data_IF_051542043943
#
_entry.id   IF_051542043943
#
_cell.length_a   1.000
_cell.length_b   1.000
_cell.length_c   1.000
_cell.angle_alpha   90.00
_cell.angle_beta   90.00
_cell.angle_gamma   90.00
#
_symmetry.space_group_name_H-M   'P 1'
#
loop_
_entity.id
_entity.type
_entity.pdbx_description
1 polymer ?
#
# COMPACT_ATOMS: atom_id res chain seq x y z
N UNK A 1 -22.43 27.07 0.42
CA UNK A 1 -21.95 26.86 -0.58
C UNK A 1 -22.59 25.41 -1.30
N UNK A 2 -23.19 25.13 -2.07
CA UNK A 2 -23.03 24.00 -2.52
C UNK A 2 -21.81 23.72 -3.43
N UNK A 3 -21.39 22.54 -3.01
CA UNK A 3 -19.72 22.12 -3.06
C UNK A 3 -19.31 21.49 -4.73
N UNK A 4 -19.07 21.42 -5.62
CA UNK A 4 -18.78 20.40 -6.25
C UNK A 4 -17.83 19.42 -5.86
N UNK A 5 -17.25 18.10 -6.56
CA UNK A 5 -16.29 17.44 -6.02
C UNK A 5 -15.09 18.01 -6.61
N UNK A 6 -14.95 18.40 -7.78
CA UNK A 6 -14.00 19.07 -7.85
C UNK A 6 -13.43 20.42 -7.43
N UNK A 7 -14.69 21.77 -6.51
CA UNK A 7 -14.15 22.62 -6.28
C UNK A 7 -13.91 22.14 -4.76
N UNK A 8 -14.32 21.29 -3.74
CA UNK A 8 -13.59 20.47 -3.05
C UNK A 8 -12.28 20.18 -3.18
N UNK A 9 -11.75 19.41 -4.30
CA UNK A 9 -10.47 18.71 -4.46
C UNK A 9 -9.67 20.03 -4.67
N UNK A 10 -9.84 21.12 -5.57
CA UNK A 10 -9.17 22.18 -5.36
C UNK A 10 -9.12 23.30 -4.12
N UNK A 11 -9.58 23.08 -3.16
CA UNK A 11 -9.82 23.76 -2.52
C UNK A 11 -8.62 23.18 -1.38
N UNK A 12 -9.21 21.99 -1.34
CA UNK A 12 -7.61 20.85 -0.10
C UNK A 12 -6.40 20.71 -1.06
N UNK A 13 -6.23 20.54 -2.52
CA UNK A 13 -5.00 20.56 -2.82
C UNK A 13 -4.57 22.12 -2.78
N UNK A 14 -5.04 23.33 -2.64
CA UNK A 14 -4.81 24.47 -2.17
C UNK A 14 -3.96 24.80 -0.88
N UNK A 15 -4.57 24.02 -0.12
CA UNK A 15 -4.50 24.44 1.26
C UNK A 15 -2.97 23.45 1.42
N UNK A 16 -3.17 22.12 1.27
CA UNK A 16 -1.91 21.27 1.19
C UNK A 16 -0.58 21.79 0.58
N UNK A 17 -0.64 22.21 -0.98
CA UNK A 17 0.03 23.42 -1.56
C UNK A 17 0.72 24.73 -0.43
N UNK A 18 0.11 24.95 0.20
CA UNK A 18 0.10 26.20 1.14
C UNK A 18 1.48 25.71 2.16
N UNK A 19 1.28 24.32 2.51
CA UNK A 19 1.82 23.65 3.81
C UNK A 19 2.56 23.10 2.87
N UNK A 20 2.52 23.11 1.35
CA UNK A 20 4.60 23.03 0.94
C UNK A 20 4.76 21.14 1.00
N UNK A 21 2.95 20.53 1.19
CA UNK A 21 3.19 19.03 0.82
C UNK A 21 3.50 19.00 -1.15
N UNK A 22 4.53 18.08 -0.80
CA UNK A 22 4.94 17.70 -2.02
C UNK A 22 4.01 16.85 -3.40
N UNK A 23 3.15 16.11 -3.05
CA UNK A 23 2.60 15.76 -3.77
C UNK A 23 0.77 16.43 -3.41
N UNK A 24 0.42 17.54 -4.01
CA UNK A 24 -0.92 18.09 -3.60
C UNK A 24 -1.67 17.62 -3.82
N UNK A 25 -1.28 17.26 -5.40
CA UNK A 25 -2.75 16.95 -6.32
C UNK A 25 -2.81 15.47 -6.07
N UNK A 26 -2.24 14.77 -5.91
CA UNK A 26 -2.63 13.10 -5.54
C UNK A 26 -3.20 12.80 -4.18
N UNK A 27 -2.44 13.99 -2.84
CA UNK A 27 -3.34 13.48 -1.88
C UNK A 27 -4.36 13.97 -1.87
N UNK A 28 -4.78 15.66 -2.18
CA UNK A 28 -5.67 16.10 -2.13
C UNK A 28 -7.26 14.88 -3.11
N UNK A 29 -7.04 14.65 -4.19
CA UNK A 29 -7.70 13.62 -4.88
C UNK A 29 -7.92 12.13 -3.60
N UNK A 30 -6.83 11.63 -3.25
CA UNK A 30 -6.96 10.53 -2.52
C UNK A 30 -7.67 10.36 -1.10
N UNK A 31 -7.83 11.67 -0.39
CA UNK A 31 -8.41 12.07 0.60
C UNK A 31 -9.95 11.97 0.00
N UNK A 32 -10.52 13.05 -1.23
CA UNK A 32 -11.39 12.98 -1.54
C UNK A 32 -12.11 11.64 -1.80
N UNK A 33 -11.57 11.46 -2.94
CA UNK A 33 -12.04 9.87 -3.03
C UNK A 33 -12.31 9.06 -1.72
N UNK A 34 -11.15 8.61 -0.83
CA UNK A 34 -11.23 7.81 0.03
C UNK A 34 -12.94 8.14 0.79
N UNK A 35 -13.14 9.43 1.06
CA UNK A 35 -14.14 9.61 1.98
C UNK A 35 -15.62 9.69 1.33
N UNK A 36 -15.41 9.98 0.01
CA UNK A 36 -16.64 9.73 -0.97
C UNK A 36 -17.04 8.20 -1.05
N UNK A 37 -15.74 7.74 -1.24
CA UNK A 37 -16.07 5.93 -1.93
C UNK A 37 -16.21 4.97 -3.62
N UNK A 38 -15.14 6.44 -3.78
CA UNK A 38 -15.27 6.20 -5.07
C UNK A 38 -14.01 6.05 -5.77
N UNK A 39 -13.92 5.48 -6.86
CA UNK A 39 -12.14 5.07 -7.56
C UNK A 39 -12.19 6.48 -8.06
N UNK A 40 -10.74 6.10 -8.83
CA UNK A 40 -10.18 7.03 -9.27
C UNK A 40 -10.82 7.80 -10.56
N UNK A 41 -11.53 6.52 -11.75
CA UNK A 41 -12.00 6.99 -12.23
C UNK A 41 -13.66 7.32 -12.01
N UNK A 42 -14.36 7.05 -11.15
CA UNK A 42 -15.59 7.59 -10.59
C UNK A 42 -15.42 8.83 -10.07
N UNK A 43 -14.29 9.28 -9.46
CA UNK A 43 -14.00 11.04 -8.90
C UNK A 43 -13.74 12.02 -10.05
N UNK A 44 -13.08 10.77 -10.74
CA UNK A 44 -12.68 12.05 -12.55
C UNK A 44 -14.32 12.22 -13.24
N UNK A 45 -15.13 11.03 -13.13
CA UNK A 45 -16.68 10.97 -14.09
C UNK A 45 -17.22 12.03 -13.37
N UNK A 46 -17.70 12.09 -11.75
CA UNK A 46 -18.40 12.60 -10.96
C UNK A 46 -17.76 14.27 -10.30
N UNK A 47 -17.02 14.80 -11.09
CA UNK A 47 -16.23 15.86 -10.69
C UNK A 47 -16.91 17.18 -10.37
N UNK A 48 -18.22 17.64 -11.61
CA UNK A 48 -19.07 18.22 -11.61
C UNK A 48 -20.21 18.20 -10.82
N UNK A 49 -20.60 16.88 -10.04
CA UNK A 49 -21.51 16.88 -9.37
C UNK A 49 -21.14 17.52 -7.79
N UNK A 50 -22.61 17.79 -7.05
CA UNK A 50 -22.33 18.03 -5.70
C UNK A 50 -21.59 17.33 -4.94
N UNK A 51 -20.66 17.69 -3.75
CA UNK A 51 -20.38 16.41 -3.00
C UNK A 51 -21.66 16.74 -1.76
N UNK A 52 -21.48 15.93 -1.10
CA UNK A 52 -22.94 15.81 0.09
C UNK A 52 -21.84 16.80 1.46
N UNK A 53 -22.59 17.01 2.22
CA UNK A 53 -21.89 17.66 3.39
C UNK A 53 -20.83 16.72 4.09
N UNK A 54 -21.43 15.57 4.45
CA UNK A 54 -20.90 14.38 5.33
C UNK A 54 -19.24 14.59 4.62
N UNK A 55 -19.21 14.48 2.86
CA UNK A 55 -18.13 14.32 2.22
C UNK A 55 -17.41 15.34 2.57
N UNK A 56 -17.84 16.43 2.44
CA UNK A 56 -17.11 17.75 2.37
C UNK A 56 -16.26 17.85 3.78
N UNK A 57 -17.24 17.84 5.03
CA UNK A 57 -16.82 17.55 6.22
C UNK A 57 -15.67 16.40 6.26
N UNK A 58 -15.89 15.49 6.69
CA UNK A 58 -14.96 14.16 6.50
C UNK A 58 -13.64 14.49 5.63
N UNK A 59 -13.65 15.06 4.32
CA UNK A 59 -12.37 15.24 3.66
C UNK A 59 -11.59 16.23 4.21
N UNK A 60 -11.91 17.48 4.72
CA UNK A 60 -11.68 18.55 5.25
C UNK A 60 -11.22 17.71 7.13
N UNK A 61 -11.74 16.97 7.78
CA UNK A 61 -11.14 16.17 9.21
C UNK A 61 -10.05 14.98 8.94
N UNK A 62 -9.81 14.84 7.70
CA UNK A 62 -8.97 13.86 7.15
C UNK A 62 -7.49 15.59 6.60
N UNK A 63 -8.08 15.74 5.86
CA UNK A 63 -6.86 17.44 5.79
C UNK A 63 -6.22 18.08 7.18
N UNK A 64 -7.01 17.99 8.08
CA UNK A 64 -6.26 18.37 9.47
C UNK A 64 -5.47 17.51 9.81
N UNK A 65 -5.74 15.91 9.96
CA UNK A 65 -4.98 14.50 10.02
C UNK A 65 -3.36 14.90 9.53
N UNK A 66 -3.88 15.39 7.78
CA UNK A 66 -2.16 15.38 7.00
C UNK A 66 -1.67 16.24 7.66
N UNK A 67 -2.21 17.80 7.76
CA UNK A 67 -1.51 19.29 8.17
C UNK A 67 -0.67 18.90 9.36
N UNK A 68 -1.32 18.04 10.44
CA UNK A 68 -0.26 18.15 11.28
C UNK A 68 0.79 17.13 11.22
N UNK A 69 1.05 16.57 9.95
CA UNK A 69 2.01 15.33 9.60
C UNK A 69 1.15 13.99 9.27
N UNK A 70 0.53 13.74 9.71
CA UNK A 70 -0.03 11.87 9.11
C UNK A 70 0.26 12.05 7.94
N UNK A 71 0.88 11.03 7.23
CA UNK A 71 0.43 10.48 6.25
C UNK A 71 -0.29 9.90 5.54
N UNK A 72 -0.88 10.28 4.23
CA UNK A 72 -2.05 10.18 3.35
C UNK A 72 -2.31 8.69 3.40
N UNK A 73 -1.11 7.70 3.38
CA UNK A 73 -1.51 6.45 3.65
C UNK A 73 -2.06 5.81 4.48
N UNK A 74 -1.57 6.48 5.62
CA UNK A 74 -2.29 5.94 6.97
C UNK A 74 -3.65 6.49 7.51
N UNK A 75 -3.89 7.80 6.73
CA UNK A 75 -5.05 8.37 6.94
C UNK A 75 -5.96 7.64 6.41
N UNK A 76 -5.96 7.42 5.13
CA UNK A 76 -6.86 6.29 4.47
C UNK A 76 -6.97 4.94 4.81
N UNK A 77 -5.72 4.19 5.50
CA UNK A 77 -5.02 2.87 5.27
C UNK A 77 -5.02 1.86 4.38
N UNK A 78 -5.28 2.42 3.27
CA UNK A 78 -4.60 1.75 2.07
C UNK A 78 -3.80 2.35 1.29
N UNK A 79 -2.89 1.80 0.23
CA UNK A 79 -1.59 2.59 -0.95
C UNK A 79 -1.82 1.64 -2.24
N UNK A 80 -1.23 1.98 -2.76
CA UNK A 80 -1.03 0.52 -3.97
C UNK A 80 0.34 0.71 -4.18
N UNK A 81 1.00 -0.33 -4.90
CA UNK A 81 2.00 -0.94 -4.92
C UNK A 81 2.52 -1.63 -6.19
N UNK A 82 2.46 -1.38 -7.36
CA UNK A 82 2.66 -2.33 -8.73
C UNK A 82 1.00 -2.59 -9.19
N UNK A 83 0.29 -1.45 -8.71
CA UNK A 83 -0.99 -2.03 -9.23
C UNK A 83 -2.19 -2.24 -7.91
N UNK A 84 -1.56 -3.04 -7.48
CA UNK A 84 -2.02 -3.51 -5.90
C UNK A 84 -2.21 -3.02 -5.08
N UNK A 85 -3.67 -3.10 -4.55
CA UNK A 85 -4.03 -2.04 -2.96
C UNK A 85 -3.66 -2.67 -1.90
N UNK A 86 -3.20 -2.28 -1.03
CA UNK A 86 -2.63 -2.93 0.22
C UNK A 86 -2.89 -2.43 1.20
N UNK A 87 -3.42 -3.33 2.33
CA UNK A 87 -3.85 -2.42 3.40
C UNK A 87 -2.18 -2.03 4.46
N UNK A 88 -2.37 -0.70 4.55
CA UNK A 88 -1.25 0.16 5.23
C UNK A 88 -1.65 0.64 6.88
N UNK A 89 -0.63 0.90 7.77
CA UNK A 89 -0.89 1.26 9.19
C UNK A 89 0.58 1.80 9.21
N UNK A 90 0.50 2.90 10.49
CA UNK A 90 1.81 3.36 11.15
C UNK A 90 2.91 1.72 11.64
N UNK A 91 2.64 1.07 11.48
CA UNK A 91 3.00 -0.77 12.03
C UNK A 91 4.17 -1.07 10.54
N UNK A 92 3.93 -0.01 9.63
CA UNK A 92 4.38 -0.73 8.31
C UNK A 92 4.94 0.48 7.28
N UNK A 93 6.36 0.49 6.95
CA UNK A 93 6.71 1.74 6.08
C UNK A 93 5.73 1.15 4.70
N UNK A 94 5.43 2.90 4.22
CA UNK A 94 4.60 2.77 2.98
C UNK A 94 5.40 2.54 2.15
N UNK A 95 4.65 1.58 0.94
CA UNK A 95 6.07 1.02 -0.01
C UNK A 95 5.99 2.30 -0.90
N UNK A 96 7.27 2.46 -1.36
CA UNK A 96 8.29 3.16 -1.82
C UNK A 96 8.32 2.57 -3.51
N UNK A 97 8.16 3.95 -4.61
CA UNK A 97 7.90 3.50 -6.32
C UNK A 97 9.44 3.23 -6.54
N UNK A 98 10.26 3.04 -5.61
CA UNK A 98 11.75 2.87 -6.05
C UNK A 98 11.71 1.41 -6.00
N UNK A 99 11.00 0.74 -4.64
CA UNK A 99 11.04 -0.84 -4.71
C UNK A 99 9.98 -1.13 -5.44
N UNK A 100 9.48 -0.59 -6.29
CA UNK A 100 9.03 -1.62 -8.00
C UNK A 100 10.03 -1.91 -9.12
N UNK A 101 11.32 -1.34 -8.87
CA UNK A 101 12.11 -1.83 -9.86
C UNK A 101 12.35 -2.92 -9.28
N UNK A 102 12.83 -3.08 -7.81
CA UNK A 102 13.25 -4.61 -7.01
C UNK A 102 12.61 -5.68 -7.27
N UNK A 103 11.37 -5.15 -7.00
CA UNK A 103 9.82 -6.49 -7.85
C UNK A 103 9.63 -6.56 -8.92
N UNK A 104 10.12 -5.69 -9.99
CA UNK A 104 9.96 -5.80 -11.19
C UNK A 104 11.48 -6.91 -11.84
N UNK A 105 12.12 -6.35 -11.16
CA UNK A 105 13.82 -7.62 -11.15
C UNK A 105 13.22 -8.80 -10.76
N UNK A 106 12.67 -9.10 -9.28
CA UNK A 106 12.59 -10.45 -8.71
C UNK A 106 11.41 -10.87 -9.67
N UNK A 107 10.17 -10.71 -10.38
CA UNK A 107 9.14 -10.84 -11.00
C UNK A 107 9.80 -11.68 -12.25
N UNK A 108 10.90 -10.97 -13.23
CA UNK A 108 11.23 -11.29 -13.99
C UNK A 108 12.12 -12.69 -13.93
N UNK A 109 12.83 -12.21 -12.55
CA UNK A 109 13.95 -13.50 -12.47
C UNK A 109 13.01 -15.05 -11.90
N UNK A 110 12.06 -14.98 -11.63
CA UNK A 110 11.44 -15.66 -10.88
C UNK A 110 10.64 -16.58 -12.16
N UNK A 111 10.21 -15.65 -12.75
CA UNK A 111 9.16 -16.26 -14.64
C UNK A 111 10.27 -16.80 -14.82
N UNK A 112 11.74 -17.04 -14.97
CA UNK A 112 12.84 -17.68 -15.85
C UNK A 112 12.98 -19.19 -15.36
N UNK A 113 12.05 -19.66 -14.10
CA UNK A 113 12.23 -20.76 -12.90
C UNK A 113 11.23 -21.20 -12.82
N UNK A 114 11.19 -22.43 -12.70
CA UNK A 114 10.31 -23.65 -12.17
C UNK A 114 10.71 -23.74 -10.62
N UNK A 115 9.43 -23.86 -10.21
CA UNK A 115 9.70 -24.23 -8.51
C UNK A 115 10.05 -23.78 -7.93
N UNK A 116 10.23 -22.50 -7.73
CA UNK A 116 11.26 -21.31 -7.24
C UNK A 116 10.28 -20.89 -6.15
N UNK A 117 11.54 -21.10 -4.95
CA UNK A 117 11.31 -20.44 -3.38
C UNK A 117 11.20 -19.42 -3.39
N UNK A 118 10.58 -18.33 -2.63
CA UNK A 118 11.02 -16.74 -2.12
C UNK A 118 10.55 -16.35 -1.03
N UNK A 119 11.67 -15.49 -0.39
CA UNK A 119 11.59 -15.17 1.18
C UNK A 119 11.92 -13.56 0.70
N UNK A 120 11.03 -12.94 1.20
CA UNK A 120 11.09 -11.41 1.19
C UNK A 120 11.46 -11.26 3.04
N UNK A 121 12.71 -10.57 3.45
CA UNK A 121 13.02 -10.50 4.45
C UNK A 121 12.77 -8.72 4.55
N UNK A 122 12.06 -8.46 6.23
CA UNK A 122 11.78 -7.19 6.38
C UNK A 122 10.88 -6.72 5.79
N UNK A 123 9.64 -7.61 4.88
CA UNK A 123 8.35 -7.62 4.64
C UNK A 123 7.57 -6.21 4.73
N UNK A 124 7.59 -6.01 5.96
CA UNK A 124 6.61 -4.68 6.47
C UNK A 124 5.51 -5.03 6.35
N UNK A 125 4.77 -4.71 5.08
CA UNK A 125 3.05 -4.42 4.45
C UNK A 125 2.84 -5.85 4.09
N UNK A 126 4.35 -6.54 3.44
CA UNK A 126 4.51 -7.57 2.66
C UNK A 126 4.17 -7.06 0.65
N UNK A 127 4.63 -6.18 0.70
CA UNK A 127 4.30 -5.27 -0.58
C UNK A 127 5.28 -6.30 -1.69
N UNK A 128 6.71 -6.69 -1.49
CA UNK A 128 7.32 -7.30 -2.20
C UNK A 128 7.18 -8.30 -2.84
N UNK A 129 6.67 -9.55 -1.62
CA UNK A 129 6.56 -10.73 -1.60
C UNK A 129 5.01 -10.23 -2.42
N UNK A 130 3.94 -9.86 -2.35
CA UNK A 130 3.03 -9.76 -2.59
C UNK A 130 3.28 -9.61 -4.26
N UNK A 131 3.61 -8.91 -4.36
CA UNK A 131 3.49 -7.97 -5.39
C UNK A 131 4.48 -9.59 -6.97
N UNK A 132 5.47 -10.31 -5.88
CA UNK A 132 5.94 -11.20 -6.97
C UNK A 132 4.69 -12.50 -6.81
N UNK A 133 4.07 -12.81 -6.00
CA UNK A 133 2.97 -13.36 -6.01
C UNK A 133 1.80 -13.54 -6.99
N UNK A 134 1.65 -12.30 -7.61
CA UNK A 134 0.54 -11.37 -8.27
C UNK A 134 0.62 -11.76 -9.65
N UNK A 135 2.15 -11.35 -9.73
CA UNK A 135 2.67 -11.87 -11.02
C UNK A 135 3.49 -12.44 -11.67
N UNK A 136 2.99 -13.93 -10.77
CA UNK A 136 4.18 -14.88 -11.61
C UNK A 136 3.06 -16.43 -10.84
N UNK A 137 3.51 -17.26 -11.34
CA UNK A 137 2.78 -18.21 -10.57
C UNK A 137 3.81 -19.35 -9.66
N UNK A 138 4.78 -18.67 -9.22
CA UNK A 138 5.10 -19.11 -8.00
C UNK A 138 4.41 -19.40 -6.37
N UNK A 139 4.84 -20.99 -6.18
CA UNK A 139 4.29 -21.66 -5.45
C UNK A 139 4.72 -21.35 -4.11
N UNK A 140 5.77 -20.98 -3.45
CA UNK A 140 5.94 -20.82 -2.01
C UNK A 140 6.75 -19.38 -2.18
N UNK A 141 5.90 -18.39 -1.26
CA UNK A 141 7.01 -17.13 -0.94
C UNK A 141 6.70 -17.10 0.49
N UNK A 142 7.60 -16.61 1.34
CA UNK A 142 7.85 -16.28 2.56
C UNK A 142 7.81 -15.02 2.85
N UNK A 143 6.92 -14.18 3.65
CA UNK A 143 7.30 -12.90 4.18
C UNK A 143 7.48 -12.92 5.62
N UNK A 144 8.69 -12.11 5.88
CA UNK A 144 9.44 -12.41 7.14
C UNK A 144 9.63 -11.11 7.55
N UNK A 145 9.18 -10.61 8.81
CA UNK A 145 9.52 -9.60 9.70
C UNK A 145 9.79 -9.86 11.22
N UNK A 146 11.03 -9.56 12.06
CA UNK A 146 10.81 -9.10 13.61
C UNK A 146 9.77 -8.59 13.99
N UNK A 147 8.91 -7.76 13.34
CA UNK A 147 7.31 -7.34 14.18
C UNK A 147 6.24 -7.92 13.51
N UNK A 148 5.69 -8.21 14.89
CA UNK A 148 4.28 -9.36 14.99
C UNK A 148 3.32 -8.18 14.36
N UNK A 149 3.48 -6.22 14.12
CA UNK A 149 2.40 -6.01 14.42
C UNK A 149 2.26 -6.04 12.38
N UNK A 150 4.07 -5.97 11.84
CA UNK A 150 4.50 -5.56 10.50
C UNK A 150 3.39 -6.79 9.98
N UNK A 151 3.88 -8.17 11.28
CA UNK A 151 3.51 -9.22 9.90
C UNK A 151 1.88 -9.42 10.27
N UNK A 152 1.02 -8.79 11.11
CA UNK A 152 -0.48 -9.06 10.89
C UNK A 152 -1.21 -7.77 10.07
N UNK A 153 -0.26 -6.81 9.40
CA UNK A 153 -0.63 -6.29 7.90
C UNK A 153 -0.06 -6.86 7.12
N UNK A 154 0.69 -7.87 6.61
CA UNK A 154 1.09 -8.82 5.51
C UNK A 154 -0.13 -9.77 5.67
N UNK A 155 -0.51 -10.45 6.81
CA UNK A 155 -1.36 -11.63 6.64
C UNK A 155 -2.73 -10.87 6.01
N UNK A 156 -3.45 -9.61 6.04
CA UNK A 156 -4.03 -8.93 5.50
C UNK A 156 -4.28 -8.74 4.36
N UNK A 157 -2.81 -8.09 4.09
CA UNK A 157 -2.52 -8.42 3.16
C UNK A 157 -2.67 -9.63 1.53
N UNK A 158 -2.10 -10.32 2.48
CA UNK A 158 -2.15 -11.95 2.14
C UNK A 158 -3.79 -12.29 1.65
N UNK A 159 -4.39 -12.54 2.91
CA UNK A 159 -5.87 -12.74 2.74
C UNK A 159 -6.85 -11.87 1.81
N UNK A 160 -6.73 -10.29 1.67
CA UNK A 160 -7.52 -9.63 1.02
C UNK A 160 -7.42 -10.11 -0.78
N UNK A 161 -5.75 -10.50 -1.18
CA UNK A 161 -5.64 -11.16 -2.37
C UNK A 161 -5.60 -12.31 -2.27
N UNK A 162 -6.12 -13.27 -1.75
CA UNK A 162 -6.69 -14.27 -1.49
C UNK A 162 -5.53 -15.83 -2.20
N UNK A 163 -4.29 -15.08 -1.27
CA UNK A 163 -3.04 -15.60 -1.50
C UNK A 163 -2.54 -16.81 -0.58
N UNK A 164 -3.61 -16.73 0.31
CA UNK A 164 -3.21 -17.83 1.64
C UNK A 164 -2.38 -19.05 1.58
N UNK A 165 -2.65 -19.65 0.13
CA UNK A 165 -2.05 -21.10 0.09
C UNK A 165 -0.69 -21.06 -0.58
N UNK A 166 -0.22 -19.46 -1.06
CA UNK A 166 1.26 -19.71 -1.79
C UNK A 166 2.24 -18.95 -0.99
N UNK A 167 1.56 -17.72 -0.25
CA UNK A 167 2.36 -17.01 0.70
C UNK A 167 1.73 -16.97 2.19
N UNK A 168 2.89 -17.06 2.79
CA UNK A 168 2.93 -17.36 4.72
C UNK A 168 4.00 -16.05 5.06
N UNK A 169 3.85 -16.09 6.29
CA UNK A 169 4.21 -14.84 6.95
C UNK A 169 4.91 -16.02 8.20
N UNK A 170 6.41 -15.63 8.60
CA UNK A 170 7.16 -15.93 9.53
C UNK A 170 7.99 -14.64 10.66
N UNK A 171 7.69 -15.23 11.79
CA UNK A 171 9.04 -14.33 12.20
C UNK A 171 10.34 -14.62 12.52
N UNK A 172 10.84 -13.78 12.00
CA UNK A 172 12.76 -13.74 12.39
C UNK A 172 13.10 -12.80 12.48
N UNK A 173 14.04 -12.65 12.62
CA UNK A 173 15.15 -11.13 12.85
C UNK A 173 16.56 -12.19 12.58
N UNK A 174 16.81 -10.78 11.46
CA UNK A 174 17.93 -10.59 10.23
C UNK A 174 19.03 -10.95 11.44
N UNK A 175 19.34 -10.14 11.98
CA UNK A 175 20.38 -9.69 12.84
C UNK A 175 20.86 -11.38 14.00
N UNK A 176 20.18 -12.09 13.89
CA UNK A 176 20.49 -13.43 14.64
C UNK A 176 20.78 -14.65 13.19
N UNK A 177 21.39 -16.02 13.99
CA UNK A 177 21.64 -17.44 12.45
C UNK A 177 20.28 -17.64 12.23
N UNK A 178 20.10 -17.88 10.56
CA UNK A 178 18.64 -17.79 10.36
C UNK A 178 18.87 -19.79 11.00
N UNK A 179 16.96 -19.23 11.22
CA UNK A 179 16.75 -20.71 11.86
C UNK A 179 16.54 -22.30 10.79
N UNK A 180 17.18 -23.10 11.11
CA UNK A 180 16.96 -24.38 10.31
C UNK A 180 15.55 -24.38 9.71
N UNK A 181 14.48 -24.41 10.26
CA UNK A 181 13.12 -24.27 9.99
C UNK A 181 12.80 -23.29 8.66
N UNK A 182 13.53 -22.27 8.71
CA UNK A 182 13.56 -21.41 7.72
C UNK A 182 13.80 -22.22 5.90
N UNK A 183 14.46 -22.52 6.15
CA UNK A 183 14.95 -23.80 4.82
C UNK A 183 15.71 -22.78 3.84
N UNK A 184 15.23 -23.37 2.43
CA UNK A 184 16.22 -22.96 1.71
C UNK A 184 15.35 -22.29 0.35
N UNK A 185 16.09 -21.05 0.17
CA UNK A 185 15.35 -20.34 -1.18
C UNK A 185 16.22 -20.04 -2.32
N UNK A 186 15.58 -20.05 -3.31
CA UNK A 186 16.02 -19.86 -4.30
C UNK A 186 16.19 -18.11 -4.72
N UNK A 187 15.57 -17.01 -4.39
CA UNK A 187 15.15 -15.51 -4.34
C UNK A 187 15.37 -15.54 -2.81
N UNK A 188 16.19 -14.09 -2.60
CA UNK A 188 15.95 -13.23 -1.45
C UNK A 188 16.07 -11.64 -1.80
N UNK A 189 14.84 -11.67 -1.42
CA UNK A 189 14.51 -9.77 -1.69
C UNK A 189 14.50 -9.21 -0.37
#
# INVERSE_FOLDING_TARGET
MATTYNDLYLDIRQQLVNHGISQPSLEAREIVAHVAGKTREQFFRDARIYAPDNVVQGSFELLERRLKGEPVAYIIGEWEFMGIPLDINSNVLIPRVDSEVLANCAIEWVKSKEDCRVLDLCTGSGSLGIAIAMHTDVSHVILADISPKALAVARRNIRRHNLSSRVACVRTDVMRPASISLGQYDLIV
#
